data_IF_556574619894
#
_entry.id   IF_556574619894
#
_cell.length_a   1.000
_cell.length_b   1.000
_cell.length_c   1.000
_cell.angle_alpha   90.00
_cell.angle_beta   90.00
_cell.angle_gamma   90.00
#
_symmetry.space_group_name_H-M   'P 1'
#
loop_
_entity.id
_entity.type
_entity.pdbx_description
1 polymer ?
#
# COMPACT_ATOMS: atom_id res chain seq x y z
N UNK A 1 27.88 17.20 -23.00
CA UNK A 1 26.67 17.36 -22.99
C UNK A 1 25.45 16.54 -22.74
N UNK A 2 25.14 16.04 -21.99
CA UNK A 2 23.69 14.58 -21.83
C UNK A 2 23.30 16.37 -21.87
N UNK A 3 22.12 15.86 -22.81
CA UNK A 3 20.52 16.47 -23.45
C UNK A 3 19.76 15.76 -22.13
N UNK A 4 19.51 16.21 -21.28
CA UNK A 4 18.29 15.73 -20.58
C UNK A 4 16.69 16.16 -21.53
N UNK A 5 16.24 15.20 -21.76
CA UNK A 5 15.01 15.27 -22.73
C UNK A 5 13.96 16.05 -21.55
N UNK A 6 13.38 16.76 -22.39
CA UNK A 6 12.42 17.67 -21.69
C UNK A 6 11.17 16.83 -20.71
N UNK A 7 11.18 17.16 -19.60
CA UNK A 7 10.41 16.60 -18.20
C UNK A 7 9.04 16.77 -19.08
N UNK A 8 7.95 15.80 -18.93
CA UNK A 8 6.64 15.86 -19.66
C UNK A 8 5.86 16.83 -18.57
N UNK A 9 5.22 17.36 -19.23
CA UNK A 9 3.91 17.74 -18.62
C UNK A 9 3.34 17.33 -17.38
N UNK A 10 2.97 17.77 -16.15
CA UNK A 10 1.85 16.92 -15.26
C UNK A 10 0.50 16.83 -16.18
N UNK A 11 -0.16 17.56 -17.03
CA UNK A 11 -1.11 17.43 -17.38
C UNK A 11 -0.91 16.19 -18.68
N UNK A 12 0.11 15.80 -19.62
CA UNK A 12 0.52 15.23 -20.46
C UNK A 12 0.55 13.86 -19.68
N UNK A 13 1.86 13.90 -18.37
CA UNK A 13 1.89 12.73 -17.93
C UNK A 13 -0.03 11.98 -17.03
N UNK A 14 -0.50 13.25 -16.50
CA UNK A 14 -1.83 12.65 -16.28
C UNK A 14 -2.91 11.72 -17.04
N UNK A 15 -2.79 12.57 -18.62
CA UNK A 15 -3.45 11.82 -19.63
C UNK A 15 -3.34 10.55 -20.07
N UNK A 16 -1.94 10.29 -20.01
CA UNK A 16 -1.25 9.12 -20.33
C UNK A 16 -1.70 8.25 -19.79
N UNK A 17 -1.96 8.67 -17.67
CA UNK A 17 -1.88 7.53 -17.13
C UNK A 17 -3.63 7.23 -16.75
N UNK A 18 -3.97 8.16 -17.10
CA UNK A 18 -5.74 8.00 -17.36
C UNK A 18 -6.22 7.19 -17.99
N UNK A 19 -5.33 6.67 -19.39
CA UNK A 19 -5.43 6.14 -20.36
C UNK A 19 -5.26 4.51 -19.93
N UNK A 20 -4.47 4.21 -19.37
CA UNK A 20 -3.78 3.04 -19.13
C UNK A 20 -3.96 2.57 -17.46
N UNK A 21 -5.03 3.07 -16.75
CA UNK A 21 -5.24 2.69 -15.08
C UNK A 21 -5.93 1.51 -15.42
N UNK A 22 -6.71 0.32 -15.05
CA UNK A 22 -6.92 -0.70 -14.71
C UNK A 22 -7.31 -0.87 -13.51
N UNK A 23 -8.79 -1.18 -13.15
CA UNK A 23 -9.21 -1.52 -11.60
C UNK A 23 -8.53 -2.68 -11.03
N UNK A 24 -8.39 -1.98 -9.83
CA UNK A 24 -7.94 -3.51 -8.86
C UNK A 24 -8.62 -5.02 -9.13
N UNK A 25 -8.24 -6.44 -8.92
CA UNK A 25 -8.51 -7.42 -9.16
C UNK A 25 -8.33 -7.47 -7.74
N UNK A 26 -9.29 -8.22 -6.58
CA UNK A 26 -9.04 -8.57 -5.15
C UNK A 26 -8.04 -9.97 -5.32
N UNK A 27 -6.64 -9.94 -4.42
CA UNK A 27 -5.87 -10.80 -4.50
C UNK A 27 -6.41 -11.77 -2.95
N UNK A 28 -6.70 -13.11 -3.36
CA UNK A 28 -7.62 -13.86 -1.90
C UNK A 28 -6.39 -14.49 -0.70
N UNK A 29 -5.11 -14.04 -1.79
CA UNK A 29 -3.70 -14.80 -0.69
C UNK A 29 -2.74 -13.29 -0.80
N UNK A 30 -3.23 -12.09 -0.57
CA UNK A 30 -2.12 -10.57 -0.06
C UNK A 30 -1.89 -10.95 1.13
N UNK A 31 -2.77 -11.14 2.18
CA UNK A 31 -2.49 -10.99 3.32
C UNK A 31 -2.04 -12.43 4.37
N UNK A 32 -2.27 -13.20 3.75
CA UNK A 32 -1.32 -14.24 4.20
C UNK A 32 0.20 -14.02 3.55
N UNK A 33 0.52 -13.61 2.45
CA UNK A 33 1.52 -13.41 1.88
C UNK A 33 2.42 -12.21 2.82
N UNK A 34 1.67 -11.16 2.95
CA UNK A 34 2.04 -10.11 4.21
C UNK A 34 2.40 -10.57 5.43
N UNK A 35 1.80 -11.49 6.14
CA UNK A 35 1.71 -12.26 7.62
C UNK A 35 2.88 -12.91 7.62
N UNK A 36 2.97 -13.75 6.46
CA UNK A 36 4.37 -14.70 6.62
C UNK A 36 5.61 -14.07 6.26
N UNK A 37 5.72 -12.81 5.65
CA UNK A 37 6.77 -11.93 5.49
C UNK A 37 6.90 -11.53 6.91
N UNK A 38 5.93 -11.16 7.52
CA UNK A 38 6.12 -10.57 8.99
C UNK A 38 5.83 -10.94 9.84
N UNK A 39 6.40 -12.00 10.06
CA UNK A 39 6.22 -13.47 11.11
C UNK A 39 4.64 -13.32 11.93
N UNK A 40 3.77 -13.41 10.74
CA UNK A 40 2.02 -13.05 11.71
C UNK A 40 2.11 -11.92 12.57
N UNK A 41 2.79 -11.05 12.26
CA UNK A 41 2.53 -9.55 13.14
C UNK A 41 1.48 -8.41 12.28
N UNK A 42 1.51 -7.57 13.46
CA UNK A 42 1.00 -6.38 13.05
C UNK A 42 2.18 -5.75 12.81
N UNK A 43 2.05 -5.07 11.55
CA UNK A 43 3.65 -4.53 11.11
C UNK A 43 3.93 -3.06 12.18
N UNK A 44 2.61 -2.68 12.84
CA UNK A 44 2.61 -1.62 13.77
C UNK A 44 3.08 -1.72 15.21
N UNK A 45 1.90 -2.54 15.58
CA UNK A 45 2.15 -2.54 17.25
C UNK A 45 2.85 -3.99 17.66
N UNK A 46 3.53 -4.70 16.48
CA UNK A 46 4.11 -6.28 16.58
C UNK A 46 3.15 -7.38 16.99
N UNK A 47 2.05 -6.92 17.86
CA UNK A 47 0.73 -7.80 18.26
C UNK A 47 0.37 -8.88 17.02
N UNK A 48 0.43 -10.48 17.45
CA UNK A 48 0.00 -11.58 17.01
C UNK A 48 -1.10 -11.42 15.94
N UNK A 49 -1.44 -11.48 14.98
CA UNK A 49 -3.02 -11.84 13.89
C UNK A 49 -4.00 -13.12 14.79
N UNK A 50 -4.61 -12.81 15.12
CA UNK A 50 -5.60 -13.91 15.51
C UNK A 50 -5.98 -15.18 14.58
N UNK A 51 -5.87 -15.06 13.34
CA UNK A 51 -6.11 -16.06 12.89
C UNK A 51 -5.05 -17.14 12.50
N UNK A 52 -4.49 -16.43 12.76
CA UNK A 52 -2.41 -17.09 12.88
C UNK A 52 -2.46 -17.77 14.16
N UNK A 53 -2.58 -17.15 15.09
CA UNK A 53 -2.98 -17.57 16.65
C UNK A 53 -3.73 -18.87 16.74
N UNK A 54 -4.72 -18.88 15.95
CA UNK A 54 -6.17 -19.90 16.18
C UNK A 54 -5.17 -20.96 15.25
N UNK A 55 -4.74 -20.65 14.28
CA UNK A 55 -4.44 -21.78 13.07
C UNK A 55 -2.74 -22.33 13.82
N UNK A 56 -2.25 -21.70 14.95
CA UNK A 56 -1.15 -22.61 15.91
C UNK A 56 0.21 -22.11 14.39
N UNK A 57 -0.12 -20.96 13.83
CA UNK A 57 1.62 -20.26 13.27
C UNK A 57 2.01 -19.59 14.51
N UNK A 58 1.52 -19.38 15.30
CA UNK A 58 2.24 -18.22 16.27
C UNK A 58 1.92 -18.25 17.62
N UNK A 59 2.31 -18.64 18.84
CA UNK A 59 1.63 -18.67 20.39
C UNK A 59 1.69 -17.10 21.30
N UNK A 60 0.94 -16.49 21.31
CA UNK A 60 0.80 -15.32 21.53
C UNK A 60 1.77 -15.67 23.19
N UNK A 61 2.25 -14.28 23.69
CA UNK A 61 2.93 -14.00 24.65
C UNK A 61 2.54 -12.97 25.71
N UNK A 62 2.55 -12.74 26.77
CA UNK A 62 2.22 -11.67 27.81
C UNK A 62 3.11 -10.46 27.48
N UNK A 63 4.00 -10.16 26.81
CA UNK A 63 4.55 -9.55 25.50
C UNK A 63 3.86 -9.06 24.11
N UNK A 64 3.33 -10.01 23.65
CA UNK A 64 2.53 -9.83 22.74
C UNK A 64 1.04 -9.84 22.63
N UNK A 65 -0.17 -9.26 22.70
CA UNK A 65 -1.09 -9.20 22.55
C UNK A 65 -1.60 -9.88 21.18
N UNK A 66 -2.69 -10.60 20.97
CA UNK A 66 -3.19 -11.17 19.65
C UNK A 66 -4.39 -9.52 19.33
N UNK A 67 -4.57 -9.78 18.24
CA UNK A 67 -5.32 -9.11 17.88
C UNK A 67 -5.57 -9.40 15.78
N UNK A 68 -7.01 -9.05 15.65
CA UNK A 68 -7.44 -8.94 14.32
C UNK A 68 -6.82 -7.95 13.03
N UNK A 69 -6.02 -8.41 12.43
CA UNK A 69 -4.95 -8.07 11.65
C UNK A 69 -6.02 -7.41 10.36
N UNK A 70 -6.06 -6.68 9.54
CA UNK A 70 -6.70 -5.86 8.01
C UNK A 70 -5.11 -5.77 7.09
N UNK A 71 -5.27 -5.91 5.90
CA UNK A 71 -4.50 -5.25 4.69
C UNK A 71 -4.61 -3.81 4.65
N UNK A 72 -3.28 -3.30 5.35
CA UNK A 72 -2.87 -1.75 4.48
C UNK A 72 -2.25 -1.53 3.22
N UNK A 73 -2.52 -0.96 2.79
CA UNK A 73 -1.73 -0.21 1.35
C UNK A 73 -0.93 0.57 1.65
N UNK A 74 0.57 1.12 1.15
CA UNK A 74 0.88 1.85 1.02
C UNK A 74 0.31 3.37 0.20
N UNK A 75 -0.02 2.71 -1.21
CA UNK A 75 -0.56 3.40 -2.09
C UNK A 75 -1.88 2.30 -2.10
N UNK A 76 -2.79 3.01 -1.60
CA UNK A 76 -4.39 3.05 -0.98
C UNK A 76 -4.91 2.87 -2.53
N UNK A 77 -6.11 1.35 -2.29
CA UNK A 77 -7.14 0.87 -3.44
C UNK A 77 -7.79 2.09 -3.77
N UNK A 78 -8.12 2.89 -2.69
CA UNK A 78 -9.33 3.58 -3.22
C UNK A 78 -8.58 4.93 -4.60
N UNK A 79 -7.49 4.83 -4.72
CA UNK A 79 -6.81 5.34 -5.81
C UNK A 79 -6.91 4.74 -7.39
N UNK A 80 -7.86 3.83 -7.39
CA UNK A 80 -7.52 2.74 -8.51
C UNK A 80 -8.99 2.03 -8.70
N UNK A 81 -9.81 2.06 -8.17
CA UNK A 81 -11.34 1.74 -7.96
C UNK A 81 -12.24 2.31 -8.30
N UNK A 82 -13.48 1.84 -9.18
CA UNK A 82 -14.31 2.37 -9.53
C UNK A 82 -13.90 3.60 -10.16
N UNK A 83 -13.05 3.64 -11.36
CA UNK A 83 -12.60 4.50 -11.79
C UNK A 83 -12.84 4.14 -13.37
N UNK A 84 -13.62 2.86 -13.85
CA UNK A 84 -14.51 2.59 -14.87
C UNK A 84 -15.89 2.32 -15.04
N UNK A 85 -16.45 3.43 -16.17
CA UNK A 85 -17.79 3.06 -16.52
C UNK A 85 -18.28 4.92 -16.63
N UNK A 86 -19.55 4.97 -16.56
CA UNK A 86 -20.39 6.34 -17.21
C UNK A 86 -20.58 6.85 -15.56
N UNK A 87 -20.41 8.43 -15.39
CA UNK A 87 -20.08 8.60 -13.88
C UNK A 87 -18.93 8.95 -13.97
N UNK A 88 -18.17 8.42 -13.64
CA UNK A 88 -16.82 7.84 -12.96
C UNK A 88 -15.60 8.61 -13.12
N UNK A 89 -15.83 9.82 -14.13
CA UNK A 89 -14.47 10.45 -14.59
C UNK A 89 -14.03 11.58 -13.75
N UNK A 90 -14.36 11.99 -12.67
CA UNK A 90 -14.37 12.89 -11.61
C UNK A 90 -13.16 12.14 -10.88
N UNK A 91 -13.43 10.62 -10.42
CA UNK A 91 -12.42 9.68 -9.33
C UNK A 91 -11.57 9.55 -10.57
N UNK A 92 -11.31 8.85 -11.93
CA UNK A 92 -10.56 9.02 -13.02
C UNK A 92 -9.34 10.25 -13.03
N UNK A 93 -9.86 10.98 -12.95
CA UNK A 93 -8.49 12.61 -12.83
C UNK A 93 -8.24 12.62 -11.43
N UNK A 94 -9.02 11.98 -10.59
CA UNK A 94 -8.16 12.29 -9.17
C UNK A 94 -7.35 11.21 -9.09
N UNK A 95 -7.66 9.91 -9.77
CA UNK A 95 -6.92 8.90 -9.48
C UNK A 95 -5.40 9.09 -10.31
N UNK A 96 -5.87 9.56 -11.79
CA UNK A 96 -4.74 9.56 -12.44
C UNK A 96 -3.82 10.88 -12.20
N UNK A 97 -4.04 11.72 -11.58
CA UNK A 97 -3.51 13.12 -10.81
C UNK A 97 -2.59 12.94 -9.68
N UNK A 98 -3.04 12.05 -8.85
CA UNK A 98 -2.49 11.28 -7.71
C UNK A 98 -1.47 10.36 -8.13
N UNK A 99 -1.33 9.41 -9.30
CA UNK A 99 -0.12 9.01 -9.86
C UNK A 99 0.83 9.15 -10.82
N UNK A 100 0.13 10.56 -11.00
CA UNK A 100 1.24 11.29 -11.73
C UNK A 100 1.94 12.05 -10.98
N UNK A 101 1.71 12.55 -9.70
CA UNK A 101 2.21 13.40 -8.76
C UNK A 101 3.55 12.03 -7.59
N UNK A 102 2.78 11.00 -7.65
CA UNK A 102 4.10 10.22 -7.31
C UNK A 102 4.82 9.94 -8.37
N UNK A 103 4.77 9.65 -9.55
CA UNK A 103 5.65 9.35 -10.97
C UNK A 103 6.56 10.33 -10.89
N UNK A 104 6.13 11.77 -10.31
CA UNK A 104 7.08 12.88 -10.64
C UNK A 104 7.80 13.30 -9.53
N UNK A 105 7.41 13.05 -8.09
CA UNK A 105 8.05 13.33 -6.88
C UNK A 105 8.47 12.26 -6.27
N UNK A 106 8.12 10.83 -6.21
CA UNK A 106 8.65 9.81 -5.98
C UNK A 106 9.50 8.88 -6.43
N UNK A 107 9.72 9.41 -7.91
CA UNK A 107 10.06 8.71 -9.38
C UNK A 107 9.59 6.99 -9.02
N UNK A 108 8.40 6.97 -8.65
CA UNK A 108 7.60 5.35 -8.40
C UNK A 108 6.72 5.23 -9.46
N UNK A 109 6.91 4.62 -10.85
CA UNK A 109 5.96 4.45 -12.03
C UNK A 109 4.87 3.59 -11.23
N UNK A 110 3.41 3.90 -11.16
CA UNK A 110 2.21 3.76 -10.80
C UNK A 110 1.81 2.77 -11.64
N UNK A 111 1.70 3.06 -13.39
CA UNK A 111 1.38 2.03 -14.32
C UNK A 111 2.23 0.87 -14.08
N UNK A 112 3.66 0.69 -13.92
CA UNK A 112 4.44 -0.48 -14.21
C UNK A 112 4.39 -1.21 -12.78
N UNK A 113 3.87 -0.67 -11.23
CA UNK A 113 4.25 -1.16 -9.97
C UNK A 113 2.99 -1.41 -9.11
N UNK A 114 1.86 -0.82 -9.51
CA UNK A 114 0.71 -0.81 -8.44
C UNK A 114 -0.64 -1.11 -9.29
N UNK A 115 -0.50 -0.83 -11.03
CA UNK A 115 -1.50 -1.15 -11.83
C UNK A 115 -2.64 -2.47 -11.26
N UNK A 116 -3.64 -2.41 -11.72
CA UNK A 116 -4.95 -3.65 -11.60
C UNK A 116 -4.05 -4.65 -10.57
N UNK A 117 -3.99 -5.68 -10.92
CA UNK A 117 -3.69 -6.82 -9.42
C UNK A 117 -2.29 -6.56 -9.04
N UNK A 118 -1.06 -5.46 -9.54
CA UNK A 118 0.11 -5.54 -8.51
C UNK A 118 -0.15 -4.35 -7.13
N UNK A 119 -1.52 -3.66 -7.09
CA UNK A 119 -1.77 -2.66 -5.44
C UNK A 119 -1.75 -3.62 -4.73
N UNK A 120 -1.61 -5.20 -4.75
CA UNK A 120 -2.13 -6.40 -3.53
C UNK A 120 -0.52 -6.65 -4.05
N UNK A 121 0.58 -6.72 -4.44
CA UNK A 121 1.75 -6.74 -4.43
C UNK A 121 2.40 -6.83 -2.78
N UNK A 122 3.30 -7.76 -2.25
CA UNK A 122 3.75 -7.82 -1.09
C UNK A 122 4.32 -6.53 -0.73
N UNK A 123 5.17 -5.71 -1.79
CA UNK A 123 5.82 -4.51 -1.27
C UNK A 123 4.89 -3.10 -1.33
N UNK A 124 3.76 -3.58 -1.38
CA UNK A 124 2.72 -2.04 -1.36
C UNK A 124 1.92 -2.33 -0.46
N UNK A 125 1.97 -3.53 0.38
CA UNK A 125 0.96 -4.17 1.64
C UNK A 125 1.85 -4.46 2.63
N UNK A 126 1.13 -3.94 3.75
CA UNK A 126 1.40 -4.66 5.17
C UNK A 126 0.18 -5.54 6.36
N UNK A 127 0.23 -6.03 6.91
CA UNK A 127 -1.03 -6.23 8.03
C UNK A 127 -1.18 -5.20 9.37
N UNK A 128 -2.13 -4.68 9.61
CA UNK A 128 -1.73 -3.34 10.82
C UNK A 128 -3.02 -4.20 11.61
N UNK A 129 -3.38 -3.67 12.41
CA UNK A 129 -4.25 -3.82 13.39
C UNK A 129 -5.69 -3.37 13.06
N UNK A 130 -6.86 -3.94 13.53
CA UNK A 130 -7.90 -3.50 13.09
C UNK A 130 -7.81 -1.91 13.59
N UNK A 131 -7.96 -2.01 14.99
CA UNK A 131 -7.94 -0.57 15.38
C UNK A 131 -6.71 0.50 15.46
N UNK A 132 -5.47 0.31 14.59
CA UNK A 132 -4.88 1.33 14.69
C UNK A 132 -4.77 1.90 12.95
N UNK A 133 -5.65 0.63 12.00
CA UNK A 133 -5.79 0.99 10.49
C UNK A 133 -6.46 2.29 10.10
N UNK A 134 -7.55 3.04 11.03
CA UNK A 134 -8.06 3.77 10.75
C UNK A 134 -7.86 5.21 10.72
N UNK A 135 -6.37 5.33 11.64
CA UNK A 135 -4.98 6.41 11.84
C UNK A 135 -4.24 5.97 10.36
N UNK A 136 -3.75 5.19 9.93
CA UNK A 136 -2.82 4.89 8.91
C UNK A 136 -3.40 5.20 7.50
N UNK A 137 -4.92 5.46 7.38
CA UNK A 137 -5.59 5.47 6.31
C UNK A 137 -6.02 7.04 6.29
N UNK A 138 -6.08 7.68 7.33
CA UNK A 138 -6.23 9.29 7.63
C UNK A 138 -4.80 10.20 7.45
N UNK A 139 -4.15 9.48 7.40
CA UNK A 139 -2.36 9.78 7.58
C UNK A 139 -2.23 10.56 8.38
N UNK A 140 -3.18 9.98 9.75
CA UNK A 140 -2.73 10.64 11.11
C UNK A 140 -1.45 10.26 11.56
N UNK A 141 -0.79 8.65 11.22
CA UNK A 141 0.35 8.05 11.26
C UNK A 141 1.02 7.80 10.02
N UNK A 142 2.18 8.25 10.04
CA UNK A 142 3.26 7.38 8.54
C UNK A 142 4.25 6.61 8.94
N UNK A 143 4.62 6.18 8.06
CA UNK A 143 6.11 4.99 8.63
C UNK A 143 7.14 6.02 7.80
N UNK A 144 8.06 5.51 8.42
CA UNK A 144 9.37 6.56 8.20
C UNK A 144 10.62 5.15 7.95
N UNK A 145 11.58 5.37 6.66
CA UNK A 145 12.28 4.16 6.93
C UNK A 145 13.51 4.35 7.67
N UNK A 146 13.52 3.15 8.29
CA UNK A 146 14.94 3.00 9.29
C UNK A 146 15.93 2.58 8.49
N UNK A 147 17.16 2.95 8.97
CA UNK A 147 18.38 2.55 8.16
C UNK A 147 18.53 1.18 8.97
N UNK A 148 18.68 0.53 7.99
CA UNK A 148 18.99 -1.41 8.59
C UNK A 148 20.01 -1.63 9.84
N UNK A 149 19.50 -1.78 11.09
CA UNK A 149 20.53 -1.73 11.85
C UNK A 149 19.83 -2.85 12.64
N UNK A 150 20.35 -4.64 11.32
CA UNK A 150 20.35 -5.60 11.90
C UNK A 150 18.96 -5.88 12.63
N UNK A 151 17.67 -5.77 12.80
CA UNK A 151 16.78 -5.59 13.39
C UNK A 151 15.54 -5.25 12.84
N UNK A 152 14.32 -5.40 11.81
CA UNK A 152 13.62 -4.87 11.23
C UNK A 152 12.77 -4.46 12.08
N UNK A 153 12.70 -3.34 12.13
CA UNK A 153 11.08 -2.60 13.39
C UNK A 153 10.84 -0.95 12.33
N UNK A 154 9.93 -0.32 12.17
CA UNK A 154 9.71 0.98 11.57
C UNK A 154 9.25 1.63 13.14
N UNK A 155 9.88 3.37 13.16
CA UNK A 155 9.66 3.71 13.83
C UNK A 155 8.38 5.00 13.96
N UNK A 156 7.91 5.09 14.67
CA UNK A 156 6.67 6.36 14.55
C UNK A 156 7.53 7.71 14.59
N UNK A 157 6.69 8.50 14.07
CA UNK A 157 6.67 9.91 14.25
C UNK A 157 5.64 10.64 14.71
#
# INVERSE_FOLDING_TARGET
MKIHSPRKSLTTLTEAIAAALVEPHRSANAKLIALQRDGFCCAITGSFDHDSAMKGYVQPTPEKAEVYTQVAHIFGESNNEAILGEGHTVKLEWASTAAALVERYAEISILKELNGSNIYRATNIFTIDQGVHPYFDALEISLEPVQDTLVRGFRFV
#
